data_IF_547888325685
#
_entry.id   IF_547888325685
#
_cell.length_a   1.000
_cell.length_b   1.000
_cell.length_c   1.000
_cell.angle_alpha   90.00
_cell.angle_beta   90.00
_cell.angle_gamma   90.00
#
_symmetry.space_group_name_H-M   'P 1'
#
loop_
_entity.id
_entity.type
_entity.pdbx_description
1 polymer ?
#
# COMPACT_ATOMS: atom_id res chain seq x y z
N UNK A 1 -18.95 19.58 17.75
CA UNK A 1 -17.18 18.65 17.38
C UNK A 1 -17.85 17.51 16.96
N UNK A 2 -17.59 16.65 15.71
CA UNK A 2 -18.39 15.33 15.48
C UNK A 2 -16.92 14.98 15.59
N UNK A 3 -16.42 14.03 16.48
CA UNK A 3 -14.92 13.11 16.07
C UNK A 3 -15.58 12.38 14.95
N UNK A 4 -15.41 13.14 13.80
CA UNK A 4 -15.13 11.80 12.47
C UNK A 4 -13.75 11.11 13.12
N UNK A 5 -13.50 10.47 13.75
CA UNK A 5 -12.26 9.40 13.68
C UNK A 5 -12.69 8.38 12.19
N UNK A 6 -11.61 9.39 11.32
CA UNK A 6 -11.71 8.48 10.13
C UNK A 6 -11.13 7.42 10.52
N UNK A 7 -11.93 5.76 10.73
CA UNK A 7 -11.26 4.61 10.29
C UNK A 7 -10.35 4.70 9.54
N UNK A 8 -9.29 4.94 9.82
CA UNK A 8 -8.09 4.65 8.97
C UNK A 8 -8.03 3.47 8.70
N UNK A 9 -8.44 3.62 7.12
CA UNK A 9 -8.79 1.58 6.52
C UNK A 9 -7.07 1.47 7.10
N UNK A 10 -7.08 0.34 8.06
CA UNK A 10 -6.43 -0.39 8.25
C UNK A 10 -6.02 -1.05 7.10
N UNK A 11 -4.84 -1.87 6.01
CA UNK A 11 -4.90 -2.55 5.35
C UNK A 11 -4.28 -4.06 5.91
N UNK A 12 -5.09 -5.20 5.55
CA UNK A 12 -4.83 -6.32 6.26
C UNK A 12 -3.56 -6.98 5.84
N UNK A 13 -3.06 -7.47 6.80
CA UNK A 13 -1.53 -8.43 6.36
C UNK A 13 -2.03 -9.40 4.81
N UNK A 14 -3.05 -9.71 4.77
CA UNK A 14 -3.48 -10.41 3.83
C UNK A 14 -3.26 -9.62 2.56
N UNK A 15 -3.54 -8.78 2.59
CA UNK A 15 -3.96 -7.54 1.40
C UNK A 15 -2.45 -6.90 1.10
N UNK A 16 -1.60 -6.75 2.28
CA UNK A 16 -0.05 -5.94 1.93
C UNK A 16 0.67 -7.72 1.53
N UNK A 17 0.17 -8.99 1.75
CA UNK A 17 1.28 -10.21 1.18
C UNK A 17 0.76 -10.34 -0.30
N UNK A 18 -0.76 -9.87 -0.50
CA UNK A 18 -1.63 -10.62 -1.97
C UNK A 18 -0.38 -9.19 -2.84
N UNK A 19 -0.55 -8.21 -2.56
CA UNK A 19 -0.42 -7.02 -3.23
C UNK A 19 1.37 -7.08 -3.20
N UNK A 20 2.39 -7.57 -2.45
CA UNK A 20 3.70 -7.67 -2.69
C UNK A 20 3.86 -8.68 -3.99
N UNK A 21 3.33 -9.99 -3.57
CA UNK A 21 2.97 -10.67 -4.72
C UNK A 21 2.34 -10.63 -6.11
N UNK A 22 1.58 -9.39 -6.16
CA UNK A 22 1.31 -8.91 -7.58
C UNK A 22 1.99 -8.07 -7.73
N UNK A 23 2.33 -7.40 -7.22
CA UNK A 23 2.85 -6.46 -7.26
C UNK A 23 5.16 -6.48 -7.94
N UNK A 24 5.28 -7.76 -7.19
CA UNK A 24 6.79 -8.48 -7.37
C UNK A 24 7.68 -7.55 -6.25
N UNK A 25 7.12 -6.92 -4.88
CA UNK A 25 7.96 -6.12 -4.31
C UNK A 25 7.65 -6.90 -2.94
N UNK A 26 8.22 -6.27 -1.59
CA UNK A 26 8.17 -6.62 -0.56
C UNK A 26 6.69 -6.19 0.12
N UNK A 27 6.72 -6.72 1.17
CA UNK A 27 5.49 -6.50 2.40
C UNK A 27 5.92 -5.44 3.21
N UNK A 28 7.23 -4.80 3.50
CA UNK A 28 7.79 -3.65 4.06
C UNK A 28 7.17 -2.71 2.77
N UNK A 29 7.66 -2.95 1.73
CA UNK A 29 7.56 -1.72 0.39
C UNK A 29 6.27 -1.27 0.50
N UNK A 30 5.36 -2.19 0.31
CA UNK A 30 3.58 -2.08 0.64
C UNK A 30 3.41 -1.42 1.52
N UNK A 31 3.83 -1.35 2.86
CA UNK A 31 3.32 -1.10 3.55
C UNK A 31 4.03 0.39 4.09
N UNK A 32 4.93 0.88 3.13
CA UNK A 32 5.69 1.84 3.22
C UNK A 32 4.99 2.80 2.42
N UNK A 33 4.25 2.61 1.25
CA UNK A 33 3.41 2.79 -0.05
C UNK A 33 2.30 3.32 1.00
N UNK A 34 1.75 2.18 1.37
CA UNK A 34 0.32 2.82 2.36
C UNK A 34 0.55 3.61 2.94
N UNK A 35 1.61 3.65 4.05
CA UNK A 35 1.92 4.91 5.05
C UNK A 35 1.73 6.27 3.78
N UNK A 36 2.38 6.38 3.06
CA UNK A 36 2.51 7.48 1.89
C UNK A 36 1.00 7.76 0.97
N UNK A 37 0.42 7.01 0.72
CA UNK A 37 -0.45 7.25 -0.45
C UNK A 37 -2.03 6.62 0.61
N UNK A 38 -2.04 5.49 1.46
CA UNK A 38 -3.25 5.09 1.99
C UNK A 38 -3.46 4.48 1.49
N UNK A 39 -4.54 3.35 1.38
CA UNK A 39 -4.80 2.16 1.12
C UNK A 39 -5.46 1.88 -0.26
N UNK A 40 -5.89 3.02 -0.64
CA UNK A 40 -6.46 3.03 -2.17
C UNK A 40 -5.79 2.10 -3.28
N UNK A 41 -5.94 1.07 -3.27
CA UNK A 41 -5.32 -0.29 -4.25
C UNK A 41 -4.72 0.01 -5.66
N UNK A 42 -5.96 1.10 -5.68
CA UNK A 42 -5.59 1.70 -7.16
C UNK A 42 -3.94 2.55 -6.80
N UNK A 43 -3.63 3.39 -6.13
CA UNK A 43 -2.82 3.80 -5.42
C UNK A 43 -1.48 3.27 -5.03
N UNK A 44 -1.70 2.13 -4.03
CA UNK A 44 -0.58 1.52 -3.98
C UNK A 44 -0.05 0.38 -5.20
N UNK A 45 -0.94 0.13 -6.55
CA UNK A 45 -0.36 -0.58 -7.19
C UNK A 45 0.46 0.56 -8.11
N UNK A 46 0.44 1.58 -8.29
CA UNK A 46 0.51 2.58 -9.40
C UNK A 46 2.21 2.48 -8.58
N UNK A 47 2.18 3.02 -7.31
CA UNK A 47 3.44 3.24 -6.74
C UNK A 47 4.29 2.41 -6.56
N UNK A 48 3.65 0.85 -6.42
CA UNK A 48 4.60 -0.55 -6.30
C UNK A 48 4.99 -0.83 -7.89
N UNK A 49 4.34 -0.40 -8.15
CA UNK A 49 4.91 -0.77 -9.79
C UNK A 49 6.11 0.45 -10.56
N UNK A 50 5.88 1.50 -10.06
CA UNK A 50 7.23 2.73 -9.77
C UNK A 50 8.30 2.00 -9.16
N UNK A 51 8.37 1.35 -8.10
CA UNK A 51 9.26 1.09 -7.36
C UNK A 51 9.77 0.10 -7.74
N UNK A 52 9.18 -1.00 -8.61
CA UNK A 52 10.03 -2.19 -9.31
C UNK A 52 10.61 -2.04 -10.64
N UNK A 53 9.95 -0.57 -11.35
CA UNK A 53 10.45 -0.39 -12.49
C UNK A 53 11.87 1.17 -12.47
N UNK A 54 11.76 1.41 -10.81
CA UNK A 54 12.98 2.68 -10.58
C UNK A 54 14.47 1.77 -9.69
N UNK A 55 14.28 0.86 -9.53
CA UNK A 55 14.93 -0.21 -9.00
C UNK A 55 15.96 -0.41 -10.28
N UNK A 56 16.72 0.70 -11.21
CA UNK A 56 17.64 0.51 -11.79
C UNK A 56 18.60 1.38 -12.29
#
# INVERSE_FOLDING_TARGET
MTDEQARRPVITSQAVRALARECGVTESQIREIVSLVGVDRASIMREARLLRKGEN
#
